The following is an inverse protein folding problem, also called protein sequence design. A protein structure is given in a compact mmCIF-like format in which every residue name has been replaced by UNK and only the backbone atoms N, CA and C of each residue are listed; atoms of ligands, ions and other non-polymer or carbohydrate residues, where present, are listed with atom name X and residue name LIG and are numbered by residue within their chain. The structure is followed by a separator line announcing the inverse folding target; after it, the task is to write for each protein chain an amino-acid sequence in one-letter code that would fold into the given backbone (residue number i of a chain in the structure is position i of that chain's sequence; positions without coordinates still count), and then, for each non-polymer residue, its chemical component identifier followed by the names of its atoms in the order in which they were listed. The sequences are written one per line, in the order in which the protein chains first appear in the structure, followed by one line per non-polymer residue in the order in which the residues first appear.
data_IF_504740862264
#
_entry.id   IF_504740862264
#
_cell.length_a   1.000
_cell.length_b   1.000
_cell.length_c   1.000
_cell.angle_alpha   90.00
_cell.angle_beta   90.00
_cell.angle_gamma   90.00
#
_symmetry.space_group_name_H-M   'P 1'
#
loop_
_entity.id
_entity.type
_entity.pdbx_description
1 polymer ?
#
# COMPACT_ATOMS: atom_id res chain seq x y z
N UNK A 1 13.54 -3.71 -30.25
CA UNK A 1 12.40 -4.35 -29.12
C UNK A 1 13.82 -4.16 -28.33
N UNK A 2 13.68 -3.58 -27.11
CA UNK A 2 14.23 -3.14 -26.62
C UNK A 2 13.11 -3.66 -25.56
N UNK A 3 13.77 -4.37 -24.48
CA UNK A 3 13.18 -5.27 -23.01
C UNK A 3 13.73 -4.53 -21.72
N UNK A 4 12.45 -3.55 -21.54
CA UNK A 4 12.89 -3.00 -20.05
C UNK A 4 12.77 -3.95 -19.24
N UNK A 5 13.62 -4.38 -18.70
CA UNK A 5 13.91 -5.05 -17.36
C UNK A 5 13.18 -4.34 -16.45
N UNK A 6 12.43 -4.93 -15.53
CA UNK A 6 11.45 -4.88 -14.26
C UNK A 6 11.86 -3.87 -12.86
N UNK A 7 13.46 -3.64 -12.91
CA UNK A 7 14.03 -2.97 -11.97
C UNK A 7 13.85 -1.77 -11.54
N UNK A 8 13.92 -0.92 -13.48
CA UNK A 8 13.36 0.54 -12.99
C UNK A 8 12.08 1.18 -12.67
N UNK A 9 11.23 0.41 -12.69
CA UNK A 9 10.05 1.05 -12.26
C UNK A 9 9.71 1.03 -11.27
N UNK A 10 10.23 1.07 -9.80
CA UNK A 10 10.19 1.22 -8.84
C UNK A 10 10.39 2.33 -7.97
N UNK A 11 11.23 3.21 -8.93
CA UNK A 11 11.53 4.93 -8.46
C UNK A 11 10.89 5.99 -9.24
N UNK A 12 9.40 5.43 -10.15
CA UNK A 12 8.89 6.42 -10.68
C UNK A 12 7.87 7.36 -9.75
N UNK A 13 7.97 8.58 -9.72
CA UNK A 13 7.28 9.51 -8.98
C UNK A 13 5.53 9.23 -9.83
N UNK A 14 4.91 8.85 -8.73
CA UNK A 14 2.96 8.85 -8.68
C UNK A 14 2.52 10.25 -8.78
N UNK A 15 2.33 10.76 -9.85
CA UNK A 15 1.18 11.85 -9.87
C UNK A 15 -0.36 10.99 -8.97
N UNK A 16 -0.63 11.73 -8.29
CA UNK A 16 -2.04 11.29 -7.34
C UNK A 16 -3.23 11.48 -7.97
N UNK A 17 -3.85 10.73 -8.57
CA UNK A 17 -5.60 11.11 -9.10
C UNK A 17 -6.44 11.25 -8.00
N UNK A 18 -7.70 11.86 -8.10
CA UNK A 18 -8.24 12.49 -7.34
C UNK A 18 -9.10 11.68 -6.79
N UNK A 19 -9.22 10.13 -7.03
CA UNK A 19 -10.25 9.09 -6.62
C UNK A 19 -8.90 8.25 -5.93
N UNK A 20 -7.73 8.58 -5.85
CA UNK A 20 -6.99 7.80 -4.28
C UNK A 20 -7.32 8.41 -3.00
N UNK A 21 -7.94 7.57 -2.46
CA UNK A 21 -8.37 7.94 -1.34
C UNK A 21 -7.64 8.11 -0.01
N UNK A 22 -6.44 6.41 0.29
CA UNK A 22 -5.70 6.37 1.24
C UNK A 22 -4.26 7.10 0.54
N UNK A 23 -3.57 7.11 2.05
CA UNK A 23 -2.15 8.00 2.19
C UNK A 23 -1.23 7.18 2.53
N UNK A 24 0.09 6.84 1.76
CA UNK A 24 1.38 6.73 2.64
C UNK A 24 1.61 6.87 3.44
N UNK A 25 1.97 6.33 4.40
CA UNK A 25 2.08 6.77 5.89
C UNK A 25 0.75 6.49 6.90
N UNK A 26 -0.57 6.04 6.55
CA UNK A 26 -1.67 6.17 6.94
C UNK A 26 -2.25 4.80 7.24
N UNK A 27 -2.12 4.68 8.26
CA UNK A 27 -2.87 3.50 9.16
C UNK A 27 -4.60 3.20 8.84
N UNK A 28 -4.43 2.08 8.28
CA UNK A 28 -5.50 1.59 8.33
C UNK A 28 -5.71 0.16 8.51
N UNK A 29 -7.32 -0.67 8.53
CA UNK A 29 -7.60 -1.57 8.71
C UNK A 29 -7.97 -2.88 7.60
N UNK A 30 -8.20 -3.39 7.37
CA UNK A 30 -8.64 -4.27 6.73
C UNK A 30 -10.17 -4.79 6.65
N UNK A 31 -11.38 -4.30 5.95
CA UNK A 31 -12.77 -4.05 6.52
C UNK A 31 -13.00 -5.86 6.48
N UNK A 32 -12.92 -6.79 5.59
CA UNK A 32 -13.31 -8.10 5.64
C UNK A 32 -12.53 -9.33 6.75
N UNK A 33 -11.35 -9.36 6.37
CA UNK A 33 -10.22 -9.72 7.52
C UNK A 33 -9.67 -9.32 8.84
N UNK A 34 -10.13 -7.69 8.81
CA UNK A 34 -9.85 -7.26 10.31
C UNK A 34 -8.52 -6.92 10.54
N UNK A 35 -7.25 -7.42 10.28
CA UNK A 35 -5.89 -6.56 10.52
C UNK A 35 -5.63 -5.83 10.03
N UNK A 36 -4.84 -4.72 10.96
CA UNK A 36 -4.33 -3.50 10.82
C UNK A 36 -2.85 -3.65 9.92
N UNK A 37 -3.15 -2.08 9.49
CA UNK A 37 -1.00 -2.09 8.70
C UNK A 37 -1.08 -0.64 8.53
N UNK A 38 0.23 -0.19 7.83
CA UNK A 38 0.50 1.47 7.20
C UNK A 38 0.61 1.20 6.08
N UNK A 39 0.27 1.77 5.45
CA UNK A 39 0.22 1.85 3.83
C UNK A 39 1.48 2.65 3.74
N UNK A 40 2.32 1.89 2.98
CA UNK A 40 3.56 1.94 2.23
C UNK A 40 3.96 2.59 0.57
N UNK A 41 2.94 2.56 0.19
CA UNK A 41 2.63 2.33 -1.26
C UNK A 41 1.28 2.65 -2.04
N UNK A 42 1.23 2.94 -3.06
CA UNK A 42 -0.44 2.37 -3.92
C UNK A 42 0.06 2.60 -5.60
N UNK A 43 -0.64 1.87 -6.34
CA UNK A 43 -0.80 1.84 -7.87
C UNK A 43 -2.14 2.66 -8.12
N UNK A 44 -2.35 2.80 -9.35
CA UNK A 44 -3.77 3.74 -9.61
C UNK A 44 -4.19 2.23 -10.54
N UNK A 45 -3.73 1.28 -10.50
CA UNK A 45 -4.30 0.07 -11.49
C UNK A 45 -3.23 -1.18 -10.81
N UNK A 46 -3.74 -2.39 -10.21
CA UNK A 46 -2.91 -3.09 -9.82
C UNK A 46 -2.20 -3.65 -10.71
N UNK A 47 -0.42 -3.50 -10.19
CA UNK A 47 0.57 -4.32 -11.18
C UNK A 47 0.92 -5.66 -10.94
N UNK A 48 -0.25 -6.54 -12.02
CA UNK A 48 -0.15 -7.86 -11.44
C UNK A 48 -0.08 -8.47 -13.18
N UNK A 49 0.78 -9.47 -13.20
CA UNK A 49 0.18 -9.94 -15.04
C UNK A 49 -1.33 -10.50 -15.29
N UNK A 50 -1.42 -10.53 -15.66
CA UNK A 50 -3.14 -11.25 -16.57
C UNK A 50 -3.27 -12.27 -16.06
N UNK A 51 -2.21 -13.67 -15.84
CA UNK A 51 -2.60 -14.61 -15.54
C UNK A 51 -2.26 -14.53 -13.71
N UNK A 52 -1.71 -13.68 -12.91
CA UNK A 52 -2.21 -13.51 -11.56
C UNK A 52 -3.49 -13.12 -11.49
N UNK A 53 -3.99 -12.33 -12.05
CA UNK A 53 -5.63 -11.84 -12.17
C UNK A 53 -6.35 -12.87 -12.14
N UNK A 54 -6.06 -13.06 -13.33
CA UNK A 54 -7.33 -14.71 -13.27
C UNK A 54 -7.11 -15.62 -12.66
N UNK A 55 -6.36 -16.22 -11.86
CA UNK A 55 -5.71 -17.06 -11.14
C UNK A 55 -6.72 -16.42 -9.90
N UNK A 56 -6.61 -15.11 -9.30
CA UNK A 56 -6.85 -14.75 -8.36
C UNK A 56 -8.20 -14.43 -8.40
N UNK A 57 -8.72 -14.48 -9.19
CA UNK A 57 -10.25 -13.08 -9.52
C UNK A 57 -10.96 -13.52 -10.59
N UNK A 58 -11.59 -14.98 -10.23
CA UNK A 58 -12.93 -15.24 -11.73
C UNK A 58 -13.78 -13.97 -12.22
N UNK A 59 -13.42 -12.86 -13.11
CA UNK A 59 -14.01 -12.20 -13.21
C UNK A 59 -14.41 -11.26 -13.11
N UNK A 60 -13.39 -10.48 -12.14
CA UNK A 60 -13.73 -8.99 -11.14
C UNK A 60 -12.51 -8.11 -11.68
N UNK A 61 -13.20 -7.54 -13.30
CA UNK A 61 -12.38 -6.57 -13.92
C UNK A 61 -12.15 -5.08 -13.40
N UNK A 62 -12.58 -5.11 -12.14
CA UNK A 62 -13.06 -3.67 -11.53
C UNK A 62 -11.14 -3.32 -10.53
N UNK A 63 -10.79 -4.43 -10.28
CA UNK A 63 -9.87 -4.53 -9.27
C UNK A 63 -8.38 -4.09 -10.02
N UNK A 64 -8.75 -4.73 -11.37
CA UNK A 64 -7.06 -4.16 -11.90
C UNK A 64 -7.34 -2.77 -12.13
N UNK A 65 -8.71 -2.08 -12.71
CA UNK A 65 -8.45 -0.66 -12.61
C UNK A 65 -8.47 0.48 -11.67
N UNK A 66 -9.10 -0.09 -10.33
CA UNK A 66 -8.87 0.65 -9.36
C UNK A 66 -7.48 1.24 -8.44
N UNK A 67 -7.74 2.13 -7.34
CA UNK A 67 -6.10 1.68 -6.85
C UNK A 67 -6.00 0.70 -5.84
N UNK A 68 -5.07 0.75 -5.81
CA UNK A 68 -4.75 -0.77 -4.58
C UNK A 68 -3.11 -0.72 -3.99
N UNK A 69 -3.19 -0.84 -2.47
CA UNK A 69 -2.47 -0.16 -1.67
C UNK A 69 -1.58 -0.97 -1.11
N UNK A 70 0.11 -1.44 -0.72
CA UNK A 70 0.84 -1.88 -0.12
C UNK A 70 0.73 -1.69 1.18
N UNK A 71 1.07 -2.54 2.28
CA UNK A 71 0.39 -2.37 3.54
C UNK A 71 1.32 -3.18 4.17
N UNK A 72 2.32 -2.48 5.50
CA UNK A 72 3.08 -3.61 5.83
C UNK A 72 1.53 -3.87 7.06
N UNK A 73 1.58 -5.39 7.46
CA UNK A 73 0.45 -5.46 8.23
C UNK A 73 1.18 -5.79 9.36
N UNK A 74 0.20 -5.36 10.52
CA UNK A 74 0.64 -5.29 11.89
C UNK A 74 1.28 -7.33 12.36
N UNK A 75 2.34 -7.25 12.94
CA UNK A 75 2.70 -8.29 12.94
C UNK A 75 1.86 -9.01 14.77
N UNK A 76 1.03 -8.23 15.16
CA UNK A 76 -0.02 -8.91 16.10
C UNK A 76 -1.43 -9.52 15.56
N UNK A 77 -1.12 -9.05 14.03
CA UNK A 77 -2.73 -9.73 13.65
C UNK A 77 -2.56 -11.24 12.46
N UNK A 78 -1.33 -11.18 12.56
CA UNK A 78 -0.77 -12.71 11.47
C UNK A 78 0.75 -13.09 12.69
N UNK A 79 0.08 -14.56 12.21
CA UNK A 79 1.89 -15.45 12.67
C UNK A 79 2.87 -14.50 12.37
N UNK A 80 2.76 -14.88 10.97
CA UNK A 80 4.17 -14.46 10.46
C UNK A 80 4.23 -12.49 9.66
N UNK A 81 4.62 -12.31 9.69
CA UNK A 81 5.07 -10.66 9.41
C UNK A 81 4.73 -10.48 7.63
N UNK A 82 3.61 -9.74 7.08
CA UNK A 82 3.32 -9.95 5.70
C UNK A 82 3.63 -7.88 4.83
N UNK A 83 3.56 -8.48 4.14
CA UNK A 83 3.24 -6.99 2.77
C UNK A 83 1.63 -7.61 2.63
N UNK A 84 1.17 -6.93 2.75
CA UNK A 84 -0.36 -7.01 2.49
C UNK A 84 -0.50 -6.00 0.50
N UNK A 85 -0.89 -6.67 -0.43
CA UNK A 85 -1.54 -5.86 -1.47
C UNK A 85 -3.24 -5.69 -1.44
N UNK A 86 -4.02 -4.28 -1.42
CA UNK A 86 -5.04 -4.36 -0.97
C UNK A 86 -6.13 -3.60 -1.91
N UNK A 87 -7.20 -3.61 -2.36
CA UNK A 87 -7.91 -2.88 -2.96
C UNK A 87 -8.35 -1.43 -2.19
N UNK A 88 -8.55 -0.37 -2.75
CA UNK A 88 -9.02 0.78 -1.67
C UNK A 88 -10.50 0.70 -1.35
N UNK A 89 -11.37 -0.36 -1.50
CA UNK A 89 -12.95 -0.39 -0.81
C UNK A 89 -12.88 -1.19 0.28
N UNK A 90 -11.51 -2.02 0.21
CA UNK A 90 -11.42 -3.05 1.11
C UNK A 90 -10.82 -2.51 2.38
N UNK A 91 -10.02 -1.33 2.10
CA UNK A 91 -9.74 -0.71 3.57
C UNK A 91 -10.65 0.36 4.34
N UNK A 92 -10.27 0.55 5.46
CA UNK A 92 -11.05 1.68 6.65
C UNK A 92 -10.05 2.14 7.23
N UNK A 93 -10.42 3.24 7.71
CA UNK A 93 -9.75 4.27 8.56
C UNK A 93 -9.59 3.43 10.20
N UNK A 94 -8.27 3.51 10.49
CA UNK A 94 -7.43 3.37 11.69
C UNK A 94 -6.42 4.49 12.57
N UNK A 95 -6.54 3.98 13.41
CA UNK A 95 -5.55 4.50 14.16
C UNK A 95 -4.29 3.49 15.19
N UNK A 96 -3.61 4.26 16.15
CA UNK A 96 -2.42 3.60 16.66
C UNK A 96 -1.02 3.10 16.28
N UNK A 97 -0.43 2.91 16.98
CA UNK A 97 0.87 2.11 16.11
C UNK A 97 1.11 0.57 15.48
N UNK A 98 1.99 0.96 14.76
CA UNK A 98 1.73 -0.40 13.92
C UNK A 98 3.42 -1.19 14.20
N UNK A 99 3.26 -2.55 14.58
CA UNK A 99 5.01 -3.21 15.02
C UNK A 99 4.91 -4.14 13.86
N UNK A 100 6.11 -3.44 13.10
CA UNK A 100 6.22 -4.72 11.71
C UNK A 100 8.04 -4.35 11.67
N UNK A 101 8.96 -5.25 11.62
CA UNK A 101 10.41 -5.29 11.23
C UNK A 101 10.63 -4.25 10.28
N UNK A 102 9.66 -4.63 9.43
CA UNK A 102 10.60 -3.36 8.17
C UNK A 102 9.82 -1.71 7.93
N UNK A 103 9.50 -1.26 9.13
CA UNK A 103 8.51 -0.33 9.57
C UNK A 103 9.56 0.88 9.01
N UNK A 104 10.85 0.67 10.33
CA UNK A 104 12.15 1.50 10.00
C UNK A 104 12.28 1.63 8.41
N UNK A 105 12.23 0.65 7.80
CA UNK A 105 13.07 1.00 6.45
C UNK A 105 11.82 2.35 5.82
N UNK A 106 10.47 2.69 5.94
CA UNK A 106 9.51 3.59 4.90
C UNK A 106 9.53 4.89 5.60
N UNK A 107 9.53 4.31 7.70
CA UNK A 107 8.65 5.36 8.08
C UNK A 107 10.13 6.24 8.85
N UNK A 108 9.41 7.29 9.07
CA UNK A 108 10.56 8.20 9.98
C UNK A 108 10.02 8.58 11.17
N UNK A 109 8.69 8.29 11.70
CA UNK A 109 8.45 8.71 13.21
C UNK A 109 7.02 8.36 12.95
N UNK A 110 6.51 8.25 13.95
CA UNK A 110 4.91 8.30 14.31
C UNK A 110 4.43 9.49 15.11
N UNK A 111 3.04 10.36 14.19
CA UNK A 111 2.69 11.70 14.67
C UNK A 111 1.55 11.15 15.21
N UNK A 112 1.52 11.86 16.43
CA UNK A 112 0.38 10.80 17.63
C UNK A 112 -1.01 11.53 17.86
N UNK A 113 -0.89 13.24 17.20
CA UNK A 113 -1.99 13.84 16.63
C UNK A 113 -2.95 13.35 15.54
N UNK A 114 -2.56 13.00 14.30
CA UNK A 114 -2.66 12.97 13.26
C UNK A 114 -2.69 10.85 13.19
N UNK A 115 -2.42 10.56 14.07
CA UNK A 115 -2.82 8.54 14.27
C UNK A 115 -1.96 8.38 13.04
N UNK A 116 -0.59 8.69 12.29
CA UNK A 116 -0.20 8.27 10.99
C UNK A 116 0.95 8.79 11.23
N UNK A 117 2.01 7.71 10.25
CA UNK A 117 3.39 7.82 10.46
C UNK A 117 3.90 9.22 9.08
N UNK A 118 4.63 9.33 9.65
CA UNK A 118 5.73 10.31 8.69
C UNK A 118 6.32 9.45 7.54
N UNK A 119 5.82 9.12 6.46
CA UNK A 119 7.02 8.44 5.34
C UNK A 119 8.95 9.23 5.45
N UNK A 120 9.20 8.40 4.96
CA UNK A 120 11.31 9.05 4.92
C UNK A 120 11.23 9.44 3.57
N UNK A 121 12.27 10.72 3.34
CA UNK A 121 12.73 11.34 2.15
C UNK A 121 12.35 10.53 0.94
N UNK A 122 12.84 9.39 0.80
CA UNK A 122 13.04 8.65 -0.58
C UNK A 122 11.51 8.10 -0.80
N UNK A 123 10.94 7.85 0.27
CA UNK A 123 9.23 7.99 -0.07
C UNK A 123 8.15 8.06 -0.47
N UNK A 124 8.66 9.87 0.13
CA UNK A 124 8.20 11.17 -0.21
C UNK A 124 8.65 11.10 -1.53
N UNK A 125 9.65 11.38 -2.11
CA UNK A 125 9.82 11.53 -3.09
C UNK A 125 9.06 10.91 -4.77
N UNK A 126 8.96 9.58 -4.54
CA UNK A 126 8.02 8.91 -4.98
C UNK A 126 6.10 9.12 -4.35
N UNK A 127 5.99 9.75 -3.73
CA UNK A 127 4.25 9.79 -3.52
C UNK A 127 4.60 11.14 -2.70
N UNK A 128 4.86 12.42 -4.21
CA UNK A 128 5.00 13.60 -3.55
C UNK A 128 4.23 14.50 -2.80
N UNK A 129 2.37 13.71 -3.12
CA UNK A 129 1.31 14.94 -2.82
C UNK A 129 0.87 13.89 -1.54
N UNK A 130 1.53 12.86 -0.87
CA UNK A 130 1.02 12.13 0.47
C UNK A 130 1.63 12.30 1.38
#
# INVERSE_FOLDING_TARGET
MTSMTSSESSLEVRERAPHVRWRVGQVVKHKVHGYRGVIIGWDLTAKASKEFIERVHKDNNELVNSPNYAILIDARDRLIPQLGYVAQDNIESYGGRIMHNLLNNYMERYEETEQKYVPKPWLRRIYPDD
#
